data_IF_107905086227
#
_entry.id   IF_107905086227
#
_cell.length_a   1.000
_cell.length_b   1.000
_cell.length_c   1.000
_cell.angle_alpha   90.00
_cell.angle_beta   90.00
_cell.angle_gamma   90.00
#
_symmetry.space_group_name_H-M   'P 1'
#
loop_
_entity.id
_entity.type
_entity.pdbx_description
1 polymer ?
#
# COMPACT_ATOMS: atom_id res chain seq x y z
N UNK A 1 -33.62 2.23 31.07
CA UNK A 1 -32.82 3.15 31.15
C UNK A 1 -31.61 2.10 31.45
N UNK A 2 -30.49 2.08 30.76
CA UNK A 2 -29.17 1.61 31.23
C UNK A 2 -28.08 2.91 31.26
N UNK A 3 -27.61 2.64 32.11
CA UNK A 3 -26.53 3.49 32.77
C UNK A 3 -25.31 3.28 32.10
N UNK A 4 -24.48 3.28 31.30
CA UNK A 4 -22.64 2.64 31.58
C UNK A 4 -22.21 3.08 32.40
N UNK A 5 -21.49 2.51 32.42
CA UNK A 5 -20.23 2.69 33.86
C UNK A 5 -18.77 3.69 33.02
N UNK A 6 -18.10 4.48 33.95
CA UNK A 6 -17.52 5.14 33.11
C UNK A 6 -15.95 4.40 32.56
N UNK A 7 -15.01 4.92 31.85
CA UNK A 7 -14.39 4.44 31.16
C UNK A 7 -13.58 4.25 32.40
N UNK A 8 -12.49 3.16 32.02
CA UNK A 8 -11.73 2.48 32.82
C UNK A 8 -10.47 2.86 32.34
N UNK A 9 -9.16 3.31 33.04
CA UNK A 9 -7.91 4.09 32.67
C UNK A 9 -7.12 2.90 32.28
N UNK A 10 -6.32 3.30 30.60
CA UNK A 10 -5.24 2.23 30.09
C UNK A 10 -4.56 1.32 31.10
N UNK A 11 -4.47 0.24 30.34
CA UNK A 11 -3.46 -0.78 30.63
C UNK A 11 -1.95 -0.40 29.95
N UNK A 12 -0.78 0.41 30.86
CA UNK A 12 0.02 0.30 29.90
C UNK A 12 0.78 -1.00 29.64
N UNK A 13 1.01 -0.80 28.35
CA UNK A 13 1.33 -2.15 27.03
C UNK A 13 2.87 -1.89 27.05
N UNK A 14 3.49 -3.07 27.15
CA UNK A 14 5.22 -3.44 26.82
C UNK A 14 4.49 -3.92 25.45
N UNK A 15 4.71 -3.26 24.52
CA UNK A 15 4.97 -3.49 23.08
C UNK A 15 6.65 -4.14 22.84
N UNK A 16 6.80 -5.12 22.96
CA UNK A 16 8.07 -5.60 22.10
C UNK A 16 7.29 -5.70 20.37
N UNK A 17 7.30 -5.09 19.82
CA UNK A 17 7.30 -4.93 18.40
C UNK A 17 8.12 -4.96 17.45
N UNK A 18 8.47 -5.32 16.21
CA UNK A 18 9.58 -4.36 15.53
C UNK A 18 8.96 -3.02 14.58
N UNK A 19 9.94 -1.76 14.67
CA UNK A 19 8.79 -0.66 14.18
C UNK A 19 7.73 -0.43 13.73
N UNK A 20 6.89 -0.12 14.51
CA UNK A 20 6.10 0.42 13.95
C UNK A 20 4.96 0.45 13.01
N UNK A 21 4.35 -0.99 13.09
CA UNK A 21 3.17 -1.30 12.66
C UNK A 21 1.98 -1.11 13.97
N UNK A 22 1.24 -0.15 13.65
CA UNK A 22 -0.15 0.09 13.90
C UNK A 22 -1.43 -0.23 13.07
N UNK A 23 -1.89 -1.45 13.75
CA UNK A 23 -3.03 -2.11 13.07
C UNK A 23 -4.12 -1.37 12.44
N UNK A 24 -4.21 -0.87 11.84
CA UNK A 24 -5.38 0.92 11.74
C UNK A 24 -6.83 0.43 11.75
N UNK A 25 -7.47 -0.93 11.34
CA UNK A 25 -9.01 -1.20 11.21
C UNK A 25 -9.62 -2.56 11.28
N UNK A 26 -9.87 -2.90 12.27
CA UNK A 26 -10.95 -4.61 12.37
C UNK A 26 -12.08 -3.88 11.81
N UNK A 27 -12.38 -4.38 10.84
CA UNK A 27 -13.98 -4.66 10.62
C UNK A 27 -14.62 -6.15 10.78
N UNK A 28 -15.73 -5.90 12.00
CA UNK A 28 -16.47 -6.92 12.09
C UNK A 28 -17.57 -6.97 11.45
N UNK A 29 -18.01 -7.99 10.54
CA UNK A 29 -19.45 -8.22 9.93
C UNK A 29 -19.78 -9.21 10.73
N UNK A 30 -21.18 -9.39 11.27
CA UNK A 30 -21.89 -10.46 12.14
C UNK A 30 -23.15 -10.17 10.91
N UNK A 31 -23.98 -11.30 11.26
CA UNK A 31 -25.24 -11.19 10.43
C UNK A 31 -26.27 -10.20 10.89
N UNK A 32 -25.69 -9.26 11.75
CA UNK A 32 -26.85 -8.33 12.60
C UNK A 32 -26.25 -7.15 12.04
N UNK A 33 -25.18 -6.84 11.59
CA UNK A 33 -24.88 -5.30 11.29
C UNK A 33 -22.77 -5.14 11.28
N UNK A 34 -23.08 -4.35 10.61
CA UNK A 34 -21.28 -3.67 10.88
C UNK A 34 -20.90 -3.15 12.27
N UNK A 35 -19.50 -3.66 12.70
CA UNK A 35 -19.10 -2.93 14.12
C UNK A 35 -18.01 -2.81 13.80
N UNK A 36 -17.33 -1.68 13.93
CA UNK A 36 -15.86 -1.32 14.12
C UNK A 36 -15.02 -1.69 15.58
N UNK A 37 -14.03 -2.02 15.25
CA UNK A 37 -13.53 -2.86 16.67
C UNK A 37 -11.81 -1.98 16.09
N UNK A 38 -11.68 -0.73 17.50
CA UNK A 38 -10.31 0.15 17.19
C UNK A 38 -9.47 -0.56 18.33
N UNK A 39 -8.43 -1.48 18.09
CA UNK A 39 -7.53 -1.82 19.11
C UNK A 39 -7.22 -3.22 18.85
N UNK A 40 -5.75 -3.77 19.00
CA UNK A 40 -5.29 -5.08 19.05
C UNK A 40 -6.01 -6.18 19.67
N UNK A 41 -6.88 -5.97 20.11
CA UNK A 41 -7.41 -7.89 20.46
C UNK A 41 -9.18 -7.74 20.33
N UNK A 42 -9.55 -8.46 19.54
CA UNK A 42 -10.59 -8.65 18.99
C UNK A 42 -11.30 -9.88 20.03
N UNK A 43 -10.99 -9.62 21.49
CA UNK A 43 -12.17 -10.77 21.83
C UNK A 43 -13.62 -10.41 21.50
N UNK A 44 -13.87 -11.29 20.31
CA UNK A 44 -15.20 -11.24 20.59
C UNK A 44 -15.94 -12.15 21.70
N UNK A 45 -16.77 -10.90 22.17
CA UNK A 45 -18.18 -11.63 23.06
C UNK A 45 -18.57 -12.16 22.12
N UNK A 46 -18.67 -13.15 21.43
CA UNK A 46 -20.13 -13.85 20.78
C UNK A 46 -21.54 -13.51 21.41
N UNK A 47 -22.46 -13.29 20.52
CA UNK A 47 -23.58 -12.43 21.43
C UNK A 47 -24.41 -13.97 22.06
N UNK A 48 -24.83 -13.49 23.22
CA UNK A 48 -25.41 -14.52 23.66
C UNK A 48 -26.58 -14.10 23.54
N UNK A 49 -27.23 -15.52 22.40
CA UNK A 49 -28.51 -15.75 21.93
C UNK A 49 -28.95 -16.24 21.20
N UNK A 50 -28.14 -16.07 20.25
CA UNK A 50 -28.87 -16.72 18.75
C UNK A 50 -27.96 -18.53 18.39
N UNK A 51 -29.10 -19.36 18.88
CA UNK A 51 -28.97 -20.79 18.84
C UNK A 51 -28.80 -20.74 16.71
N UNK A 52 -28.67 -20.39 16.45
CA UNK A 52 -28.48 -20.33 14.79
C UNK A 52 -26.48 -20.35 14.44
N UNK A 53 -26.07 -21.54 13.75
CA UNK A 53 -25.23 -21.39 13.30
C UNK A 53 -24.17 -20.21 12.66
N UNK A 54 -24.11 -19.09 13.43
CA UNK A 54 -23.40 -17.68 12.83
C UNK A 54 -22.12 -18.09 12.34
N UNK A 55 -22.00 -17.52 10.79
CA UNK A 55 -20.47 -17.38 10.50
C UNK A 55 -20.60 -16.40 10.72
N UNK A 56 -19.42 -16.01 11.01
CA UNK A 56 -18.55 -14.03 10.96
C UNK A 56 -17.58 -14.15 9.77
N UNK A 57 -17.11 -13.10 9.02
CA UNK A 57 -16.24 -12.59 8.29
C UNK A 57 -15.63 -11.34 9.01
N UNK A 58 -14.05 -11.32 8.97
CA UNK A 58 -13.63 -10.79 9.40
C UNK A 58 -12.31 -10.31 7.94
N UNK A 59 -12.76 -8.64 8.08
CA UNK A 59 -11.93 -7.97 7.09
C UNK A 59 -11.06 -6.78 8.24
N UNK A 60 -9.73 -6.70 7.34
CA UNK A 60 -8.97 -5.48 8.04
C UNK A 60 -8.18 -4.97 6.97
N UNK A 61 -7.81 -3.89 7.09
CA UNK A 61 -7.02 -3.10 6.43
C UNK A 61 -6.06 -2.05 7.26
N UNK A 62 -4.91 -1.44 6.29
CA UNK A 62 -4.07 -0.50 6.62
C UNK A 62 -3.67 0.58 5.54
N UNK A 63 -3.70 1.84 5.58
CA UNK A 63 -3.49 2.62 7.18
C UNK A 63 -5.03 2.34 7.33
N UNK A 64 -5.12 3.10 8.40
CA UNK A 64 -6.08 3.64 9.12
C UNK A 64 -7.06 4.92 8.28
N UNK A 65 -8.40 4.37 8.25
CA UNK A 65 -8.99 5.40 7.26
C UNK A 65 -10.36 5.80 7.38
N UNK A 66 -11.35 6.55 6.97
CA UNK A 66 -12.61 6.71 7.10
C UNK A 66 -13.11 5.24 6.25
N UNK A 67 -14.29 4.53 6.37
CA UNK A 67 -14.96 3.73 5.64
C UNK A 67 -16.26 3.62 5.19
N UNK A 68 -17.02 4.17 4.05
CA UNK A 68 -18.34 4.43 3.96
C UNK A 68 -18.59 3.31 3.16
N UNK A 69 -20.16 2.59 3.57
CA UNK A 69 -20.78 1.93 3.14
C UNK A 69 -19.15 0.25 2.07
N UNK A 70 -18.38 -0.10 3.02
CA UNK A 70 -17.77 -0.51 2.61
C UNK A 70 -16.44 -0.25 1.62
N UNK A 71 -16.69 0.77 1.05
CA UNK A 71 -15.32 1.43 0.51
C UNK A 71 -14.65 2.55 1.06
N UNK A 72 -13.82 2.56 0.83
CA UNK A 72 -12.38 3.62 1.25
C UNK A 72 -12.03 3.89 0.08
N UNK A 73 -11.50 5.37 0.17
CA UNK A 73 -11.29 5.89 -0.79
C UNK A 73 -9.75 5.79 -1.00
N UNK A 74 -9.25 5.31 -1.66
CA UNK A 74 -7.43 5.70 -2.03
C UNK A 74 -6.84 7.06 -2.71
N UNK A 75 -6.09 7.55 -2.20
CA UNK A 75 -5.29 8.63 -3.08
C UNK A 75 -4.03 8.42 -2.78
N UNK A 76 -3.33 8.11 -4.20
CA UNK A 76 -1.60 8.15 -4.16
C UNK A 76 -0.92 9.38 -4.55
N UNK A 77 -1.54 10.38 -4.71
CA UNK A 77 -1.01 11.66 -4.87
C UNK A 77 0.57 12.00 -4.41
N UNK A 78 0.30 12.03 -2.72
CA UNK A 78 1.29 12.41 -2.32
C UNK A 78 2.24 11.57 -1.61
N UNK A 79 3.48 10.91 -2.46
CA UNK A 79 4.24 10.03 -2.11
C UNK A 79 5.32 10.34 -0.91
N UNK A 80 5.48 11.77 -0.61
CA UNK A 80 6.38 12.04 0.36
C UNK A 80 6.46 11.09 1.78
N UNK A 81 5.14 10.35 2.17
CA UNK A 81 4.71 9.33 3.29
C UNK A 81 4.08 8.23 2.87
N UNK A 82 4.76 7.14 2.15
CA UNK A 82 4.30 5.95 1.57
C UNK A 82 4.18 5.05 2.24
N UNK A 83 4.25 5.09 3.32
CA UNK A 83 3.18 4.52 4.85
C UNK A 83 1.98 4.68 4.88
N UNK A 84 1.69 6.16 4.61
CA UNK A 84 0.10 6.97 4.85
C UNK A 84 -0.71 6.37 3.46
N UNK A 85 -0.34 5.88 2.31
CA UNK A 85 -0.64 4.90 1.44
C UNK A 85 -0.76 4.10 0.68
N UNK A 86 0.24 3.38 1.61
CA UNK A 86 0.32 1.48 0.54
C UNK A 86 -0.62 1.30 1.57
N UNK A 87 -2.19 0.56 0.62
CA UNK A 87 -3.15 -0.13 1.03
C UNK A 87 -2.87 -1.34 1.16
N UNK A 88 -2.77 -1.29 2.39
CA UNK A 88 -2.96 -3.40 2.62
C UNK A 88 -4.61 -3.83 3.11
N UNK A 89 -4.47 -4.79 2.58
CA UNK A 89 -5.76 -5.26 3.02
C UNK A 89 -5.89 -7.07 3.63
N UNK A 90 -6.66 -7.69 4.73
CA UNK A 90 -6.97 -8.69 4.72
C UNK A 90 -8.49 -9.74 4.80
N UNK A 91 -8.59 -10.37 4.53
CA UNK A 91 -10.19 -11.21 5.01
C UNK A 91 -9.64 -12.36 5.51
N UNK A 92 -10.72 -12.97 6.47
CA UNK A 92 -11.02 -14.13 6.83
C UNK A 92 -11.99 -14.43 6.81
N UNK A 93 -12.86 -15.15 6.24
CA UNK A 93 -14.31 -16.01 6.04
C UNK A 93 -14.38 -17.33 6.99
N UNK A 94 -15.88 -17.02 7.33
CA UNK A 94 -16.70 -19.00 7.79
C UNK A 94 -16.12 -18.59 9.10
N UNK A 95 -15.56 -18.01 9.86
CA UNK A 95 -15.47 -17.92 11.78
C UNK A 95 -16.50 -18.40 12.39
N UNK A 96 -16.38 -19.28 13.16
CA UNK A 96 -17.62 -19.75 14.02
C UNK A 96 -17.04 -20.12 15.66
N UNK A 97 -17.64 -20.37 16.54
CA UNK A 97 -17.52 -20.25 17.85
C UNK A 97 -16.59 -21.79 18.20
N UNK A 98 -15.98 -22.70 16.96
CA UNK A 98 -15.31 -23.65 16.94
C UNK A 98 -14.15 -23.18 16.52
N UNK A 99 -13.74 -22.10 16.02
CA UNK A 99 -12.44 -21.78 15.57
C UNK A 99 -12.34 -20.17 15.99
N UNK A 100 -11.98 -20.38 17.10
CA UNK A 100 -11.71 -18.73 18.21
C UNK A 100 -10.64 -17.98 17.51
N UNK A 101 -9.86 -18.66 16.56
CA UNK A 101 -8.50 -17.67 16.10
C UNK A 101 -8.96 -17.52 15.00
N UNK A 102 -8.35 -16.21 14.55
CA UNK A 102 -8.78 -15.50 13.62
C UNK A 102 -7.28 -15.15 12.82
N UNK A 103 -6.63 -15.39 11.95
CA UNK A 103 -5.82 -15.50 11.33
C UNK A 103 -5.74 -14.47 10.49
N UNK A 104 -5.03 -13.35 10.22
CA UNK A 104 -5.27 -11.92 9.23
C UNK A 104 -4.12 -12.22 8.37
N UNK A 105 -4.18 -12.36 6.68
CA UNK A 105 -3.08 -12.13 6.57
C UNK A 105 -2.94 -10.86 5.25
N UNK A 106 -2.60 -10.39 5.88
CA UNK A 106 -2.09 -8.78 5.20
C UNK A 106 -1.87 -8.92 3.49
N UNK A 107 -1.76 -7.99 2.43
CA UNK A 107 -1.45 -8.36 1.25
C UNK A 107 -1.54 -6.57 0.87
N UNK A 108 -0.29 -6.29 0.08
CA UNK A 108 -0.43 -4.89 -0.77
C UNK A 108 -1.81 -5.28 -1.62
N UNK A 109 -2.19 -4.21 -1.91
CA UNK A 109 -3.95 -3.93 -2.98
C UNK A 109 -2.74 -3.26 -3.62
N UNK A 110 -1.93 -1.67 -3.30
CA UNK A 110 -1.52 -1.11 -4.57
C UNK A 110 -0.24 -1.67 -5.39
N UNK A 111 0.51 -1.09 -6.48
CA UNK A 111 2.04 -1.58 -6.94
C UNK A 111 2.43 -0.23 -6.38
N UNK A 112 4.09 -1.02 -6.21
CA UNK A 112 5.04 -0.51 -5.70
C UNK A 112 6.44 -0.45 -6.80
N UNK A 113 6.71 0.74 -7.56
CA UNK A 113 7.60 0.88 -8.36
C UNK A 113 9.22 1.83 -7.73
N UNK A 114 10.33 0.76 -7.93
CA UNK A 114 11.74 1.41 -7.19
C UNK A 114 12.53 1.12 -8.56
N UNK A 115 12.73 2.45 -8.75
CA UNK A 115 14.11 2.71 -9.71
C UNK A 115 15.30 2.87 -8.97
N UNK A 116 16.55 1.78 -9.30
CA UNK A 116 17.69 2.29 -8.80
C UNK A 116 18.76 3.20 -10.24
N UNK A 117 18.85 4.27 -10.52
CA UNK A 117 19.24 5.24 -11.47
C UNK A 117 20.61 5.64 -11.15
N UNK A 118 21.38 5.15 -12.39
CA UNK A 118 22.97 5.13 -12.07
C UNK A 118 23.19 6.24 -13.57
N UNK A 119 24.40 6.85 -13.57
CA UNK A 119 25.11 7.89 -14.40
C UNK A 119 25.42 7.17 -15.88
N UNK A 120 25.22 7.51 -16.52
CA UNK A 120 25.33 6.71 -18.01
C UNK A 120 26.68 7.57 -18.75
N UNK A 121 26.71 7.59 -20.07
CA UNK A 121 27.73 8.27 -21.06
C UNK A 121 27.12 9.82 -21.15
N UNK A 122 28.19 10.31 -20.56
CA UNK A 122 28.26 11.90 -20.43
C UNK A 122 27.72 12.70 -19.21
N UNK A 123 26.87 11.80 -18.19
CA UNK A 123 26.85 11.96 -16.82
C UNK A 123 27.58 11.61 -15.70
N UNK A 124 27.90 12.27 -14.42
CA UNK A 124 27.91 11.63 -13.15
C UNK A 124 27.36 11.95 -12.27
N UNK A 125 27.24 11.01 -10.99
CA UNK A 125 27.02 10.99 -9.89
C UNK A 125 26.45 12.21 -9.42
N UNK A 126 27.21 12.87 -9.54
CA UNK A 126 27.17 14.54 -8.99
C UNK A 126 25.95 14.94 -9.72
N UNK A 127 25.81 14.97 -11.03
CA UNK A 127 24.93 15.80 -11.94
C UNK A 127 22.98 14.80 -11.63
N UNK A 128 23.25 13.90 -10.77
CA UNK A 128 21.53 12.78 -10.41
C UNK A 128 21.24 13.61 -9.25
N UNK A 129 22.15 14.17 -8.79
CA UNK A 129 21.75 14.72 -7.02
C UNK A 129 20.58 15.67 -6.82
N UNK A 130 20.53 16.36 -8.30
CA UNK A 130 18.95 17.06 -7.94
C UNK A 130 17.70 16.62 -8.52
N UNK A 131 17.87 15.40 -9.18
CA UNK A 131 17.32 14.97 -9.95
C UNK A 131 15.76 15.13 -9.77
N UNK A 132 14.53 14.91 -10.23
CA UNK A 132 13.66 14.71 -10.13
C UNK A 132 13.03 13.69 -11.24
N UNK A 133 12.12 12.80 -10.57
CA UNK A 133 11.47 11.25 -11.71
C UNK A 133 10.14 11.73 -11.07
N UNK A 134 9.93 11.85 -12.12
CA UNK A 134 7.82 11.51 -12.77
C UNK A 134 7.61 10.78 -13.19
N UNK A 135 5.86 9.86 -12.83
CA UNK A 135 5.69 8.96 -13.38
C UNK A 135 4.39 9.98 -13.78
N UNK A 136 4.48 9.70 -15.25
CA UNK A 136 3.26 10.63 -16.65
C UNK A 136 1.78 9.97 -16.29
N UNK A 137 0.60 10.65 -16.14
CA UNK A 137 -0.31 10.82 -16.71
C UNK A 137 -1.27 9.73 -16.09
N UNK A 138 -0.82 9.48 -15.18
CA UNK A 138 -1.34 8.10 -13.76
C UNK A 138 -2.68 8.61 -13.19
N UNK A 139 -3.83 8.00 -13.24
CA UNK A 139 -4.60 7.73 -12.29
C UNK A 139 -4.32 7.78 -10.57
N UNK A 140 -4.80 8.61 -9.74
CA UNK A 140 -3.95 9.02 -8.58
C UNK A 140 -5.17 8.81 -7.74
N UNK A 141 -6.46 8.59 -7.99
CA UNK A 141 -7.72 8.41 -7.20
C UNK A 141 -8.55 7.12 -7.40
N UNK A 142 -8.84 6.16 -6.45
CA UNK A 142 -9.51 5.17 -6.54
C UNK A 142 -10.84 4.93 -5.44
N UNK A 143 -11.00 4.03 -5.26
CA UNK A 143 -11.77 3.01 -4.24
C UNK A 143 -11.74 2.05 -4.12
N UNK A 144 -11.36 1.33 -2.90
CA UNK A 144 -11.08 -0.10 -2.94
C UNK A 144 -12.61 -0.54 -2.15
N UNK A 145 -13.19 -1.39 -2.42
CA UNK A 145 -14.36 -2.18 -1.77
C UNK A 145 -13.44 -3.28 -0.67
N UNK A 146 -14.56 -2.94 0.55
CA UNK A 146 -13.52 -4.23 1.70
C UNK A 146 -14.31 -5.73 1.28
N UNK A 147 -15.70 -5.26 0.99
CA UNK A 147 -16.48 -6.57 0.73
C UNK A 147 -15.75 -7.72 -0.52
N UNK A 148 -15.50 -7.33 -1.41
CA UNK A 148 -14.50 -8.04 -2.25
C UNK A 148 -13.39 -7.77 -2.64
N UNK A 149 -13.04 -7.29 -2.11
CA UNK A 149 -11.35 -6.46 -2.28
C UNK A 149 -10.75 -6.12 -3.46
N UNK A 150 -12.06 -5.44 -4.42
CA UNK A 150 -11.54 -4.50 -5.73
C UNK A 150 -11.11 -3.63 -5.29
N UNK A 151 -10.39 -2.37 -6.65
CA UNK A 151 -9.89 -1.45 -6.85
C UNK A 151 -10.42 -1.32 -7.97
N UNK A 152 -11.53 -0.07 -7.85
CA UNK A 152 -12.71 0.36 -8.65
C UNK A 152 -12.50 1.74 -8.86
N UNK A 153 -13.35 2.35 -10.11
CA UNK A 153 -13.23 4.14 -10.34
C UNK A 153 -12.21 4.76 -10.46
N UNK A 154 -10.70 4.27 -11.25
CA UNK A 154 -9.71 5.01 -11.20
C UNK A 154 -9.60 6.16 -11.68
N UNK A 155 -9.46 7.33 -11.49
CA UNK A 155 -9.93 8.99 -11.43
C UNK A 155 -8.63 9.64 -11.32
N UNK A 156 -9.07 10.86 -11.74
CA UNK A 156 -8.12 12.37 -11.36
C UNK A 156 -6.45 11.96 -12.11
N UNK A 157 -6.08 11.41 -13.74
CA UNK A 157 -4.77 11.51 -13.84
C UNK A 157 -4.19 13.02 -13.99
N UNK A 158 -2.61 12.21 -13.15
CA UNK A 158 -2.14 13.39 -12.84
C UNK A 158 -0.66 12.73 -12.88
N UNK A 159 0.45 13.45 -12.89
CA UNK A 159 1.92 13.14 -12.63
C UNK A 159 2.13 12.77 -11.15
N UNK A 160 2.75 11.94 -10.71
CA UNK A 160 3.07 11.12 -9.61
C UNK A 160 4.64 11.55 -9.70
N UNK A 161 5.19 12.69 -8.87
CA UNK A 161 6.65 13.00 -8.06
C UNK A 161 7.08 11.74 -7.41
N UNK A 162 7.80 10.45 -8.00
CA UNK A 162 8.27 9.70 -7.17
C UNK A 162 9.64 10.43 -5.71
N UNK A 163 9.19 9.44 -4.38
CA UNK A 163 9.92 9.62 -3.28
C UNK A 163 11.20 9.34 -4.09
N UNK A 164 12.10 10.46 -3.15
CA UNK A 164 14.02 10.28 -3.48
C UNK A 164 13.83 9.71 -2.04
N UNK A 165 14.47 8.26 -2.46
CA UNK A 165 14.68 8.20 -1.30
C UNK A 165 16.09 8.08 -0.80
N UNK A 166 17.32 8.10 -1.91
CA UNK A 166 18.77 8.35 -1.70
C UNK A 166 18.50 8.72 -3.23
N UNK A 167 19.24 10.27 -2.99
CA UNK A 167 19.30 11.34 -3.63
C UNK A 167 20.51 10.89 -5.27
N UNK A 168 19.62 10.85 -5.98
CA UNK A 168 20.36 10.65 -7.65
C UNK A 168 20.57 8.91 -7.69
N UNK A 169 20.05 8.12 -6.71
CA UNK A 169 20.24 7.00 -6.53
C UNK A 169 19.09 6.29 -7.04
N UNK A 170 18.16 6.23 -5.43
CA UNK A 170 16.83 5.25 -5.55
C UNK A 170 15.70 6.57 -5.28
N UNK A 171 14.85 5.92 -5.88
CA UNK A 171 13.59 6.56 -6.38
C UNK A 171 12.02 5.81 -6.24
N UNK A 172 11.09 5.38 -5.32
CA UNK A 172 9.90 5.04 -5.16
C UNK A 172 8.70 5.81 -5.33
N UNK A 173 7.55 4.88 -5.93
CA UNK A 173 6.48 5.29 -5.98
C UNK A 173 5.32 3.85 -5.90
N UNK A 174 4.47 4.32 -5.19
CA UNK A 174 3.41 3.19 -4.56
C UNK A 174 1.90 4.30 -5.47
N UNK A 175 1.95 3.17 -6.33
CA UNK A 175 0.72 3.46 -8.22
C UNK A 175 -0.29 2.63 -7.58
N UNK A 176 -1.76 2.94 -8.04
CA UNK A 176 -2.87 2.27 -8.45
C UNK A 176 -2.42 1.06 -9.63
N UNK A 177 -2.81 0.06 -8.84
CA UNK A 177 -2.85 -0.77 -10.24
C UNK A 177 -3.40 -0.46 -11.74
N UNK A 178 -3.12 -0.34 -13.14
CA UNK A 178 -3.61 -0.27 -14.02
C UNK A 178 -3.41 -1.37 -15.16
N UNK A 179 -4.35 -1.68 -15.62
CA UNK A 179 -4.10 -2.58 -17.24
C UNK A 179 -3.48 -1.87 -18.07
N UNK A 180 -2.91 -0.56 -18.24
CA UNK A 180 -2.53 0.06 -19.43
C UNK A 180 -1.36 -0.94 -19.37
N UNK A 181 -0.56 -1.02 -20.94
CA UNK A 181 0.61 -1.80 -20.89
C UNK A 181 1.75 -1.33 -20.83
N UNK A 182 1.67 0.38 -20.61
CA UNK A 182 2.71 1.05 -20.77
C UNK A 182 2.41 2.10 -19.80
N UNK A 183 3.78 2.99 -19.44
CA UNK A 183 3.68 4.15 -19.08
C UNK A 183 5.26 5.56 -19.34
N UNK A 184 5.05 6.71 -19.09
CA UNK A 184 5.73 7.55 -19.74
C UNK A 184 6.45 7.78 -18.00
N UNK A 185 7.85 7.35 -17.76
CA UNK A 185 8.92 8.27 -16.65
C UNK A 185 9.61 9.03 -17.17
N UNK A 186 9.46 10.43 -16.65
CA UNK A 186 10.41 11.61 -17.43
C UNK A 186 11.62 11.46 -15.74
N UNK A 187 12.68 11.98 -16.16
CA UNK A 187 14.30 12.19 -15.48
C UNK A 187 14.44 13.28 -15.83
N UNK A 188 14.58 14.06 -14.68
CA UNK A 188 14.86 15.88 -15.23
C UNK A 188 15.93 16.10 -13.61
N UNK A 189 17.21 16.50 -14.89
CA UNK A 189 18.18 16.97 -13.94
C UNK A 189 18.07 18.28 -12.98
N UNK A 190 17.02 19.24 -13.25
CA UNK A 190 17.23 20.21 -12.66
C UNK A 190 18.62 20.90 -12.91
N UNK A 191 19.06 21.16 -13.96
CA UNK A 191 19.84 21.89 -14.13
C UNK A 191 20.44 22.90 -15.24
N UNK A 192 19.31 23.25 -15.66
CA UNK A 192 18.78 24.31 -16.85
C UNK A 192 19.13 23.97 -18.15
N UNK A 193 20.19 22.92 -18.74
CA UNK A 193 20.49 22.65 -19.37
C UNK A 193 20.15 21.62 -20.25
N UNK A 194 19.67 20.50 -19.56
CA UNK A 194 19.69 19.18 -20.48
C UNK A 194 17.81 18.94 -20.44
N UNK A 195 17.36 18.88 -21.45
CA UNK A 195 16.08 18.05 -21.45
C UNK A 195 15.60 17.04 -20.51
N UNK A 196 14.23 16.79 -20.48
CA UNK A 196 14.26 15.67 -19.44
C UNK A 196 14.53 14.37 -19.97
N UNK A 197 15.20 13.14 -20.14
CA UNK A 197 15.62 12.08 -19.95
C UNK A 197 13.88 10.94 -20.15
N UNK A 198 13.49 10.60 -20.73
CA UNK A 198 11.82 9.87 -20.83
C UNK A 198 12.22 8.60 -21.48
N UNK A 199 11.53 8.03 -20.51
CA UNK A 199 11.21 6.37 -20.54
C UNK A 199 10.15 5.92 -20.35
N UNK A 200 9.85 4.82 -22.06
CA UNK A 200 8.38 4.35 -21.57
C UNK A 200 8.38 3.02 -21.30
N UNK A 201 8.03 2.86 -20.22
CA UNK A 201 7.83 1.26 -19.52
C UNK A 201 6.82 0.94 -19.49
N UNK A 202 7.62 -0.66 -20.39
CA UNK A 202 6.50 -1.41 -21.06
C UNK A 202 6.07 -2.58 -19.84
N UNK A 203 5.31 -1.74 -19.14
CA UNK A 203 4.99 -2.85 -17.92
C UNK A 203 3.21 -2.37 -17.39
N UNK A 204 2.42 -3.63 -17.57
CA UNK A 204 0.93 -2.87 -16.42
C UNK A 204 1.62 -3.23 -15.03
N UNK A 205 0.72 -2.29 -14.58
CA UNK A 205 0.68 -2.56 -13.38
C UNK A 205 -0.22 -3.52 -12.06
N UNK A 206 0.14 -4.37 -11.80
CA UNK A 206 -0.63 -5.01 -10.94
C UNK A 206 -0.84 -4.66 -9.41
N UNK A 207 -1.73 -5.10 -8.32
CA UNK A 207 -1.96 -4.50 -7.52
C UNK A 207 -0.85 -6.31 -6.69
N UNK A 208 -0.32 -5.45 -5.34
CA UNK A 208 0.83 -6.62 -4.90
C UNK A 208 1.78 -6.90 -5.57
N UNK A 209 2.43 -6.02 -6.75
CA UNK A 209 3.54 -6.13 -7.06
C UNK A 209 4.40 -5.13 -6.57
N UNK A 210 5.33 -5.65 -6.72
CA UNK A 210 6.92 -4.42 -7.16
C UNK A 210 7.30 -4.93 -7.84
N UNK A 211 7.99 -3.94 -8.94
CA UNK A 211 8.40 -3.73 -9.71
C UNK A 211 9.62 -2.95 -9.71
N UNK A 212 11.04 -3.90 -9.53
CA UNK A 212 12.22 -3.24 -9.08
C UNK A 212 12.91 -3.03 -10.15
N UNK A 213 13.58 -1.74 -10.82
CA UNK A 213 14.43 -2.02 -12.21
C UNK A 213 15.37 -1.31 -11.48
N UNK A 214 16.37 -2.08 -11.36
CA UNK A 214 18.05 -2.62 -10.28
C UNK A 214 19.09 -1.72 -11.18
N UNK A 215 18.72 -1.30 -12.69
CA UNK A 215 19.95 -0.43 -13.44
C UNK A 215 19.09 0.32 -14.33
N UNK A 216 18.80 1.48 -14.45
CA UNK A 216 18.58 2.70 -15.03
C UNK A 216 19.29 3.25 -15.50
N UNK A 217 20.30 3.29 -16.26
CA UNK A 217 21.33 4.23 -16.94
C UNK A 217 21.00 5.32 -17.84
N UNK A 218 21.04 6.19 -17.14
CA UNK A 218 20.56 7.44 -17.46
C UNK A 218 21.97 7.88 -18.86
N UNK A 219 21.85 8.20 -20.01
CA UNK A 219 22.98 8.74 -21.17
C UNK A 219 22.35 10.09 -21.98
N UNK A 220 23.43 10.82 -22.06
CA UNK A 220 22.55 12.07 -22.78
C UNK A 220 22.47 11.43 -24.39
N UNK A 221 22.69 10.05 -24.86
CA UNK A 221 22.60 9.22 -26.10
C UNK A 221 21.36 8.54 -26.12
N UNK A 222 20.99 7.66 -24.92
CA UNK A 222 19.90 6.74 -24.18
C UNK A 222 19.58 6.52 -22.87
N UNK A 223 18.60 5.70 -22.67
CA UNK A 223 18.22 5.19 -21.56
C UNK A 223 18.56 3.80 -21.66
N UNK A 224 19.07 2.96 -21.15
CA UNK A 224 19.25 1.81 -20.75
C UNK A 224 18.93 1.03 -19.59
N UNK A 225 18.03 -0.10 -19.63
CA UNK A 225 17.33 -0.22 -18.43
C UNK A 225 16.97 -1.96 -18.05
N UNK A 226 17.31 -2.43 -16.96
CA UNK A 226 16.93 -3.91 -16.38
C UNK A 226 16.12 -3.72 -15.15
N UNK A 227 15.47 -5.29 -14.79
CA UNK A 227 14.56 -5.16 -13.81
C UNK A 227 14.12 -5.90 -13.30
N UNK A 228 13.51 -6.44 -12.19
CA UNK A 228 12.43 -7.72 -12.14
C UNK A 228 11.11 -7.24 -11.58
N UNK A 229 10.28 -7.99 -11.70
CA UNK A 229 8.97 -7.77 -10.73
C UNK A 229 8.92 -8.59 -9.99
N UNK A 230 8.35 -8.57 -8.45
CA UNK A 230 8.27 -9.20 -7.90
C UNK A 230 7.19 -9.70 -7.11
N UNK A 231 6.60 -10.36 -6.35
CA UNK A 231 5.74 -10.02 -5.40
C UNK A 231 6.27 -8.83 -4.00
N UNK A 232 5.17 -7.96 -3.78
CA UNK A 232 5.12 -7.02 -2.66
C UNK A 232 5.07 -7.32 -1.08
N UNK A 233 6.62 -8.25 -1.37
CA UNK A 233 6.99 -8.70 0.45
C UNK A 233 7.65 -7.88 0.92
N UNK A 234 7.63 -7.47 2.27
CA UNK A 234 8.74 -7.09 2.82
C UNK A 234 10.04 -7.72 2.94
N UNK A 235 11.11 -6.78 2.60
CA UNK A 235 12.48 -7.92 2.10
C UNK A 235 13.27 -7.84 3.16
N UNK A 236 13.54 -9.65 3.28
CA UNK A 236 13.71 -10.16 4.31
C UNK A 236 12.92 -11.27 5.05
N UNK A 237 11.59 -11.30 5.43
CA UNK A 237 11.04 -12.05 5.77
C UNK A 237 9.87 -13.23 4.75
N UNK A 238 10.39 -14.26 4.90
CA UNK A 238 9.64 -16.00 4.33
C UNK A 238 8.80 -15.91 5.69
N UNK A 239 8.78 -15.20 6.62
CA UNK A 239 7.82 -15.89 7.91
C UNK A 239 6.59 -14.96 7.51
N UNK A 240 5.45 -16.49 7.83
CA UNK A 240 4.22 -15.55 7.61
C UNK A 240 4.06 -15.02 9.23
N UNK A 241 3.71 -13.85 8.97
CA UNK A 241 3.96 -12.75 10.26
C UNK A 241 2.26 -13.43 10.72
N UNK A 242 2.31 -14.05 11.90
CA UNK A 242 0.88 -14.18 12.26
C UNK A 242 0.76 -13.65 13.72
N UNK A 243 -0.55 -12.52 13.89
CA UNK A 243 -0.67 -12.26 14.52
C UNK A 243 -1.09 -12.88 16.09
N UNK A 244 -0.82 -12.97 16.72
CA UNK A 244 -0.88 -13.24 18.08
C UNK A 244 -1.77 -12.92 18.58
#
# INVERSE_FOLDING_TARGET
MFEFPPARTEPKTTTNSPAGFSLAGVIFISGHGVSTILGYRVKSKWARGSRERGFSNFYSYYPQTTVNDYKVALDVTDQRKQEAIDFMYAKTEGCNKATPQVFLKFYHKLSNLVLEVQPGNGLTQEDLKKMTVTVKGQNTKATFNLADGTISGEENPADITMKTTEAGKLYEAILLPTEEASRVIEFELNNGYDAPFVWTMPAKLEGGKRYHYTVVKLSRSAVDISGTIKPWTEAGDNNEHIAQ
#
